data_IF_086109413089
#
_entry.id   IF_086109413089
#
_cell.length_a   1.000
_cell.length_b   1.000
_cell.length_c   1.000
_cell.angle_alpha   90.00
_cell.angle_beta   90.00
_cell.angle_gamma   90.00
#
_symmetry.space_group_name_H-M   'P 1'
#
loop_
_entity.id
_entity.type
_entity.pdbx_description
1 polymer ?
#
# COMPACT_ATOMS: atom_id res chain seq x y z
N UNK A 1 -27.00 40.92 34.60
CA UNK A 1 -25.76 40.80 35.16
C UNK A 1 -25.91 39.15 35.42
N UNK A 2 -25.12 38.26 34.99
CA UNK A 2 -24.81 37.02 35.24
C UNK A 2 -25.50 36.10 34.15
N UNK A 3 -24.36 35.63 32.95
CA UNK A 3 -24.18 34.55 31.86
C UNK A 3 -23.46 33.69 32.78
N UNK A 4 -23.56 32.79 32.89
CA UNK A 4 -23.17 31.44 33.01
C UNK A 4 -22.82 30.61 31.43
N UNK A 5 -21.61 30.48 31.62
CA UNK A 5 -20.74 30.37 30.38
C UNK A 5 -20.35 28.75 31.04
N UNK A 6 -21.29 28.09 30.15
CA UNK A 6 -21.12 26.47 30.16
C UNK A 6 -19.80 25.95 29.43
N UNK A 7 -18.58 26.00 29.90
CA UNK A 7 -17.67 25.28 29.24
C UNK A 7 -17.84 23.98 28.77
N UNK A 8 -18.48 23.27 27.89
CA UNK A 8 -18.29 22.16 27.43
C UNK A 8 -16.92 21.31 26.90
N UNK A 9 -16.66 20.64 28.13
CA UNK A 9 -15.55 19.46 28.24
C UNK A 9 -15.75 18.71 27.23
N UNK A 10 -15.11 19.46 25.93
CA UNK A 10 -14.70 18.12 24.45
C UNK A 10 -13.61 17.05 25.61
N UNK A 11 -14.38 15.66 26.05
CA UNK A 11 -13.67 14.50 25.95
C UNK A 11 -12.13 14.34 25.19
N UNK A 12 -11.30 14.56 25.60
CA UNK A 12 -9.87 13.81 25.12
C UNK A 12 -10.00 12.66 25.04
N UNK A 13 -10.39 11.68 24.07
CA UNK A 13 -10.51 10.18 24.34
C UNK A 13 -9.14 9.93 24.56
N UNK A 14 -8.36 9.63 25.59
CA UNK A 14 -7.02 8.93 25.49
C UNK A 14 -7.19 7.96 25.07
N UNK A 15 -6.07 8.28 23.71
CA UNK A 15 -5.78 7.21 22.89
C UNK A 15 -4.66 6.33 23.65
N UNK A 16 -5.33 4.42 23.47
CA UNK A 16 -5.08 4.00 24.59
C UNK A 16 -3.26 3.70 23.47
N UNK A 17 -2.20 3.50 24.80
CA UNK A 17 -0.90 3.05 24.07
C UNK A 17 -0.43 2.06 22.87
N UNK A 18 -0.40 2.53 22.15
CA UNK A 18 -0.18 1.41 20.82
C UNK A 18 0.84 0.18 21.73
N UNK A 19 0.28 -1.08 20.78
CA UNK A 19 1.04 -2.43 21.30
C UNK A 19 2.80 -2.14 20.69
N UNK A 20 2.75 -1.55 19.56
CA UNK A 20 4.01 -1.55 19.10
C UNK A 20 4.92 -0.40 19.78
N UNK A 21 5.70 0.00 19.33
CA UNK A 21 7.35 0.68 19.51
C UNK A 21 7.57 1.49 18.28
N UNK A 22 7.72 2.59 18.34
CA UNK A 22 8.30 3.39 17.09
C UNK A 22 9.33 2.63 16.13
N UNK A 23 10.45 1.90 17.03
CA UNK A 23 10.96 0.85 15.61
C UNK A 23 10.51 -0.08 14.98
N UNK A 24 9.59 -0.98 15.81
CA UNK A 24 8.76 -2.02 15.09
C UNK A 24 7.70 -1.02 14.39
N UNK A 25 7.06 0.11 14.58
CA UNK A 25 5.83 0.56 13.63
C UNK A 25 7.07 0.48 12.44
N UNK A 26 8.31 1.47 12.25
CA UNK A 26 8.61 1.32 11.34
C UNK A 26 9.39 0.63 10.61
N UNK A 27 9.79 -0.71 11.17
CA UNK A 27 9.94 -2.19 10.58
C UNK A 27 8.69 -2.48 10.35
N UNK A 28 7.47 -2.58 10.47
CA UNK A 28 5.99 -2.89 9.80
C UNK A 28 6.00 -1.74 8.63
N UNK A 29 6.03 -0.76 8.69
CA UNK A 29 6.00 0.26 7.64
C UNK A 29 7.10 -0.22 6.07
N UNK A 30 8.42 -0.37 6.66
CA UNK A 30 9.45 -0.69 5.40
C UNK A 30 8.83 -2.04 5.25
N UNK A 31 8.95 -3.03 5.75
CA UNK A 31 8.37 -4.20 5.07
C UNK A 31 6.94 -4.19 4.24
N UNK A 32 6.04 -3.55 4.47
CA UNK A 32 4.29 -3.48 4.02
C UNK A 32 5.54 -2.60 2.23
N UNK A 33 6.06 -1.32 2.71
CA UNK A 33 6.32 -0.81 1.45
C UNK A 33 7.19 -1.32 0.59
N UNK A 34 8.03 -2.45 1.03
CA UNK A 34 9.13 -3.34 0.08
C UNK A 34 7.81 -3.93 -0.39
N UNK A 35 7.76 -5.20 0.02
CA UNK A 35 6.66 -5.88 -0.74
C UNK A 35 5.58 -5.45 -1.66
N UNK A 36 4.86 -4.22 -1.19
CA UNK A 36 3.76 -3.50 -2.34
C UNK A 36 4.62 -3.35 -3.81
N UNK A 37 5.99 -2.47 -3.18
CA UNK A 37 6.70 -2.40 -4.47
C UNK A 37 7.23 -3.70 -5.31
N UNK A 38 7.39 -4.17 -4.67
CA UNK A 38 8.31 -5.55 -5.58
C UNK A 38 7.16 -6.33 -6.48
N UNK A 39 5.93 -6.49 -5.34
CA UNK A 39 4.68 -6.90 -6.10
C UNK A 39 4.24 -6.15 -7.35
N UNK A 40 4.41 -5.36 -7.13
CA UNK A 40 3.39 -3.78 -8.32
C UNK A 40 4.76 -4.45 -9.66
N UNK A 41 5.95 -4.63 -9.70
CA UNK A 41 6.77 -5.09 -10.62
C UNK A 41 6.76 -6.46 -10.78
N UNK A 42 6.21 -7.25 -10.39
CA UNK A 42 6.25 -8.98 -10.36
C UNK A 42 4.90 -8.90 -11.67
N UNK A 43 3.73 -7.88 -11.37
CA UNK A 43 2.55 -8.15 -11.86
C UNK A 43 2.55 -7.00 -12.65
N UNK A 44 3.17 -6.04 -13.11
CA UNK A 44 2.82 -4.62 -14.20
C UNK A 44 2.71 -5.68 -15.04
N UNK A 45 3.29 -6.52 -15.74
CA UNK A 45 2.98 -7.22 -17.16
C UNK A 45 1.43 -8.31 -16.95
N UNK A 46 0.75 -8.11 -15.86
CA UNK A 46 -0.49 -9.12 -16.28
C UNK A 46 -1.50 -8.77 -15.69
N UNK A 47 -3.05 -8.49 -15.90
CA UNK A 47 -3.98 -8.49 -16.08
C UNK A 47 -5.43 -9.35 -15.87
N UNK A 48 -5.87 -8.70 -14.45
CA UNK A 48 -7.07 -9.92 -14.38
C UNK A 48 -8.03 -8.47 -13.20
N UNK A 49 -8.96 -9.40 -12.61
CA UNK A 49 -9.66 -8.29 -12.24
C UNK A 49 -9.76 -7.79 -10.78
N UNK A 50 -8.53 -9.50 -10.73
CA UNK A 50 -7.98 -9.17 -8.96
C UNK A 50 -7.46 -7.75 -9.07
N UNK A 51 -6.91 -7.75 -9.57
CA UNK A 51 -5.85 -6.24 -9.79
C UNK A 51 -6.91 -4.75 -9.27
N UNK A 52 -7.92 -4.79 -10.28
CA UNK A 52 -9.29 -3.81 -9.60
C UNK A 52 -9.83 -4.00 -8.22
N UNK A 53 -9.70 -4.99 -7.93
CA UNK A 53 -9.67 -5.08 -6.33
C UNK A 53 -8.70 -4.49 -5.61
N UNK A 54 -7.47 -4.49 -5.83
CA UNK A 54 -5.99 -4.42 -5.11
C UNK A 54 -5.74 -3.25 -5.14
N UNK A 55 -5.97 -2.46 -6.26
CA UNK A 55 -6.02 -0.85 -6.46
C UNK A 55 -7.14 -0.19 -5.94
N UNK A 56 -7.70 -0.60 -5.32
CA UNK A 56 -8.75 0.12 -3.90
C UNK A 56 -8.68 -0.08 -2.68
N UNK A 57 -7.54 -1.32 -2.61
CA UNK A 57 -7.21 -1.51 -1.35
C UNK A 57 -6.70 -0.66 -0.84
N UNK A 58 -7.22 0.12 0.93
CA UNK A 58 -6.33 0.97 1.79
C UNK A 58 -6.33 -0.32 2.95
N UNK A 59 -4.86 0.04 3.93
CA UNK A 59 -4.49 -0.74 5.17
C UNK A 59 -4.32 0.59 5.81
N UNK A 60 -4.43 -0.24 7.26
CA UNK A 60 -4.06 0.81 8.36
C UNK A 60 -2.61 0.90 8.81
N UNK A 61 -1.73 1.61 9.39
CA UNK A 61 -0.38 1.88 9.44
C UNK A 61 0.18 0.85 10.29
N UNK A 62 -0.53 -0.39 10.95
CA UNK A 62 -0.17 -0.95 11.70
C UNK A 62 -0.43 -2.59 10.93
N UNK A 63 -0.75 -2.63 9.41
CA UNK A 63 -0.63 -3.50 8.90
C UNK A 63 0.34 -4.64 8.85
N UNK A 64 0.34 -5.68 9.27
CA UNK A 64 1.08 -6.50 8.97
C UNK A 64 1.38 -6.87 7.53
N UNK A 65 2.93 -6.94 6.76
CA UNK A 65 2.76 -7.48 5.73
C UNK A 65 2.42 -8.75 4.72
N UNK A 66 2.21 -9.84 6.18
CA UNK A 66 1.79 -11.29 5.60
C UNK A 66 0.31 -11.18 5.90
N UNK A 67 -0.28 -10.10 6.32
CA UNK A 67 -1.77 -9.85 6.22
C UNK A 67 -2.09 -9.10 5.19
N UNK A 68 -1.23 -7.97 4.74
CA UNK A 68 -1.66 -7.79 3.51
C UNK A 68 -1.39 -8.77 2.55
N UNK A 69 -0.25 -9.75 2.25
CA UNK A 69 -0.39 -10.65 1.16
C UNK A 69 -1.54 -11.47 1.30
N UNK A 70 -1.93 -11.69 2.38
CA UNK A 70 -2.98 -12.44 2.30
C UNK A 70 -4.16 -11.94 2.00
N UNK A 71 -4.49 -10.63 1.82
CA UNK A 71 -5.50 -10.05 1.44
C UNK A 71 -5.37 -10.20 -0.22
N UNK A 72 -4.32 -9.84 -0.47
CA UNK A 72 -3.84 -10.05 -1.94
C UNK A 72 -4.01 -11.43 -2.53
N UNK A 73 -3.50 -12.35 -1.88
CA UNK A 73 -3.49 -13.69 -2.38
C UNK A 73 -5.27 -14.12 -2.21
N UNK A 74 -6.16 -13.61 -1.46
CA UNK A 74 -7.17 -13.88 -1.75
C UNK A 74 -8.21 -12.96 -2.75
N UNK A 75 -7.89 -12.21 -3.09
CA UNK A 75 -8.50 -11.19 -4.31
C UNK A 75 -8.32 -12.06 -5.54
N UNK A 76 -6.85 -12.80 -6.20
CA UNK A 76 -6.74 -13.50 -6.92
C UNK A 76 -7.71 -14.99 -7.15
N UNK A 77 -7.26 -15.39 -5.65
CA UNK A 77 -8.30 -16.83 -5.02
C UNK A 77 -9.75 -16.61 -5.62
N UNK A 78 -10.72 -15.61 -5.13
CA UNK A 78 -11.94 -15.09 -5.32
C UNK A 78 -12.26 -14.57 -6.80
N UNK A 79 -11.59 -14.41 -7.80
CA UNK A 79 -11.44 -13.87 -9.15
C UNK A 79 -11.01 -15.38 -9.89
N UNK A 80 -10.96 -16.36 -9.36
CA UNK A 80 -10.26 -17.60 -9.90
C UNK A 80 -9.20 -17.75 -10.61
N UNK A 81 -8.42 -16.98 -10.66
CA UNK A 81 -6.65 -17.04 -10.93
C UNK A 81 -6.18 -18.27 -10.55
N UNK A 82 -5.02 -18.26 -11.64
CA UNK A 82 -4.07 -19.96 -11.01
C UNK A 82 -3.58 -19.13 -10.16
N UNK A 83 -3.62 -20.05 -9.08
CA UNK A 83 -2.67 -19.21 -8.21
C UNK A 83 -1.36 -20.12 -7.86
N UNK A 84 -0.56 -20.84 -8.89
CA UNK A 84 0.56 -21.04 -9.17
C UNK A 84 1.32 -20.27 -9.16
N UNK A 85 1.31 -19.12 -10.36
CA UNK A 85 2.03 -18.21 -10.34
C UNK A 85 1.80 -17.17 -9.56
N UNK A 86 0.29 -16.76 -8.87
CA UNK A 86 0.59 -15.67 -8.00
C UNK A 86 0.92 -16.06 -6.64
N UNK A 87 1.00 -17.34 -6.09
CA UNK A 87 1.78 -17.55 -5.03
C UNK A 87 3.12 -17.42 -4.68
N UNK A 88 4.15 -17.85 -6.46
CA UNK A 88 5.04 -17.65 -6.88
C UNK A 88 5.24 -16.15 -6.55
N UNK A 89 4.76 -15.24 -7.05
CA UNK A 89 5.25 -13.34 -6.83
C UNK A 89 4.79 -13.23 -5.78
N UNK A 90 3.89 -13.50 -4.83
CA UNK A 90 3.75 -13.05 -3.53
C UNK A 90 4.45 -13.51 -2.80
N UNK A 91 5.45 -15.30 -2.38
CA UNK A 91 6.33 -15.74 -1.44
C UNK A 91 7.63 -14.91 -2.36
N UNK A 92 8.02 -14.35 -3.86
CA UNK A 92 9.14 -13.59 -4.25
C UNK A 92 9.01 -11.86 -3.44
N UNK A 93 8.03 -11.54 -3.51
CA UNK A 93 7.69 -10.16 -2.62
C UNK A 93 7.80 -9.88 -1.26
N UNK A 94 7.31 -11.62 -0.36
CA UNK A 94 7.60 -11.61 1.04
C UNK A 94 9.80 -11.39 1.20
N UNK A 95 9.35 -12.32 0.38
CA UNK A 95 10.89 -12.78 0.78
C UNK A 95 12.25 -11.63 0.48
N UNK A 96 11.50 -10.39 -0.77
CA UNK A 96 12.26 -9.30 -0.86
C UNK A 96 11.90 -8.05 0.44
N UNK A 97 10.95 -8.48 0.46
CA UNK A 97 10.73 -6.90 2.09
C UNK A 97 10.97 -7.77 3.24
N UNK A 98 11.80 -8.87 3.53
CA UNK A 98 12.42 -9.40 4.79
C UNK A 98 13.93 -9.10 3.78
N UNK A 99 14.46 -9.43 2.96
CA UNK A 99 15.98 -8.67 2.49
C UNK A 99 16.36 -7.54 2.59
N UNK A 100 15.53 -6.80 1.93
CA UNK A 100 15.33 -5.33 2.03
C UNK A 100 15.84 -4.30 2.65
N UNK A 101 14.72 -4.94 3.90
CA UNK A 101 15.03 -4.39 5.28
C UNK A 101 16.10 -4.29 5.94
N UNK A 102 17.28 -5.09 5.75
CA UNK A 102 18.89 -4.34 6.27
C UNK A 102 19.19 -3.55 5.43
N UNK A 103 19.11 -2.84 4.18
CA UNK A 103 19.65 -1.92 3.76
C UNK A 103 19.02 -0.48 3.73
N UNK A 104 17.45 -0.76 3.86
CA UNK A 104 16.64 0.21 3.16
C UNK A 104 15.43 0.81 4.36
N UNK A 105 15.54 0.37 5.29
CA UNK A 105 14.54 0.76 6.20
C UNK A 105 13.82 2.36 6.39
N UNK A 106 15.12 3.26 6.31
CA UNK A 106 14.66 4.34 6.46
C UNK A 106 13.83 5.12 5.11
N UNK A 107 14.77 4.25 3.97
CA UNK A 107 13.70 4.81 2.70
C UNK A 107 12.73 4.16 2.33
N UNK A 108 11.95 3.53 2.99
CA UNK A 108 10.60 2.61 2.53
C UNK A 108 9.80 2.82 3.65
N UNK A 109 10.24 3.13 5.33
CA UNK A 109 9.46 3.83 5.87
C UNK A 109 9.19 5.42 5.48
N UNK A 110 10.21 6.30 5.10
CA UNK A 110 9.61 7.24 4.39
C UNK A 110 8.55 7.42 3.19
N UNK A 111 8.57 6.34 2.51
CA UNK A 111 7.78 6.20 1.56
C UNK A 111 6.72 5.17 1.92
N UNK A 112 6.55 4.66 3.27
CA UNK A 112 5.33 3.92 3.54
C UNK A 112 3.69 4.52 2.82
N UNK A 113 2.90 4.18 2.46
CA UNK A 113 1.83 4.51 2.30
C UNK A 113 0.95 3.32 3.08
N UNK A 114 -0.49 4.11 2.82
CA UNK A 114 -1.66 3.31 3.33
C UNK A 114 -2.75 2.99 2.45
N UNK A 115 -2.67 2.88 0.96
CA UNK A 115 -3.31 2.08 -0.07
C UNK A 115 -2.17 1.75 -1.15
N UNK A 116 -2.89 1.66 -2.12
CA UNK A 116 -2.24 0.67 -3.35
C UNK A 116 -2.71 1.84 -4.27
N UNK A 117 -3.20 2.67 -4.63
CA UNK A 117 -2.83 4.10 -5.28
C UNK A 117 -1.71 4.62 -4.89
N UNK A 118 -1.72 5.43 -4.11
CA UNK A 118 -0.37 6.00 -3.39
C UNK A 118 0.85 5.61 -3.59
N UNK A 119 0.85 4.02 -3.73
CA UNK A 119 1.90 3.27 -3.92
C UNK A 119 2.25 2.89 -5.27
N UNK A 120 1.42 2.70 -6.25
CA UNK A 120 1.62 3.25 -7.84
C UNK A 120 1.72 4.40 -7.99
N UNK A 121 1.81 5.93 -7.52
CA UNK A 121 2.05 7.10 -7.84
C UNK A 121 3.81 6.46 -7.64
N UNK A 122 3.97 6.45 -5.99
CA UNK A 122 5.34 6.41 -5.64
C UNK A 122 6.59 5.75 -6.75
N UNK A 123 5.48 4.28 -6.77
CA UNK A 123 6.41 3.66 -8.05
C UNK A 123 6.37 4.62 -9.35
N UNK A 124 5.64 5.19 -9.81
CA UNK A 124 5.39 5.58 -11.32
C UNK A 124 6.73 6.79 -11.17
N UNK A 125 6.82 7.65 -9.66
CA UNK A 125 7.70 8.58 -9.78
C UNK A 125 8.82 7.65 -9.67
N UNK A 126 9.17 7.10 -9.20
CA UNK A 126 10.42 6.20 -9.44
C UNK A 126 10.47 5.72 -10.33
N UNK A 127 9.90 5.28 -10.99
CA UNK A 127 10.49 4.55 -12.66
C UNK A 127 10.92 5.71 -13.49
N UNK A 128 10.34 7.09 -13.59
CA UNK A 128 10.04 8.32 -14.15
C UNK A 128 11.61 8.90 -13.51
N UNK A 129 12.06 8.79 -12.29
CA UNK A 129 13.29 9.17 -12.20
C UNK A 129 14.49 8.59 -12.27
N UNK A 130 14.53 7.18 -12.69
CA UNK A 130 15.50 6.11 -13.67
C UNK A 130 15.60 6.43 -14.90
N UNK A 131 14.50 6.06 -15.80
CA UNK A 131 14.48 6.05 -16.80
C UNK A 131 13.98 7.27 -18.03
N UNK A 132 13.47 8.31 -16.78
CA UNK A 132 13.19 9.68 -17.94
C UNK A 132 11.46 9.53 -18.07
N UNK A 133 10.88 10.47 -18.73
CA UNK A 133 10.01 10.96 -18.72
C UNK A 133 9.56 10.01 -20.38
N UNK A 134 9.98 9.38 -21.04
CA UNK A 134 9.88 9.04 -22.70
C UNK A 134 9.50 7.24 -22.33
N UNK A 135 9.92 7.26 -21.41
CA UNK A 135 9.87 5.63 -21.26
C UNK A 135 8.48 5.67 -20.12
N UNK A 136 7.42 6.62 -20.47
CA UNK A 136 6.17 6.43 -19.71
C UNK A 136 5.83 4.97 -19.19
N UNK A 137 5.36 4.43 -18.55
CA UNK A 137 4.81 2.95 -18.17
C UNK A 137 3.93 2.61 -18.94
N UNK A 138 4.18 1.47 -20.09
CA UNK A 138 3.63 1.29 -20.85
C UNK A 138 1.64 0.20 -20.13
N UNK A 139 0.77 0.65 -20.26
CA UNK A 139 -0.53 0.21 -19.84
C UNK A 139 0.10 -0.93 -19.25
N UNK A 140 0.48 -1.24 -18.53
CA UNK A 140 0.45 -2.77 -17.13
C UNK A 140 -0.35 -3.16 -17.05
N UNK A 141 -0.59 -4.39 -15.90
CA UNK A 141 -1.77 -5.26 -15.44
C UNK A 141 -2.62 -4.16 -14.02
N UNK A 142 -1.69 -2.77 -14.04
CA UNK A 142 -2.01 -1.42 -13.02
C UNK A 142 -2.81 -0.72 -13.92
N UNK A 143 -3.85 -0.42 -13.85
CA UNK A 143 -4.47 1.01 -14.22
C UNK A 143 -3.85 2.44 -13.71
N UNK A 144 -3.78 3.64 -15.17
CA UNK A 144 -2.76 4.96 -14.58
C UNK A 144 -3.54 5.44 -13.01
N UNK A 145 -2.30 5.50 -12.42
CA UNK A 145 -2.85 5.89 -10.77
C UNK A 145 -3.75 7.43 -11.05
N UNK A 146 -3.51 8.25 -11.85
CA UNK A 146 -4.57 9.31 -12.70
C UNK A 146 -5.74 8.76 -12.87
N UNK A 147 -6.28 8.01 -13.40
CA UNK A 147 -7.17 7.37 -13.68
C UNK A 147 -8.55 6.58 -11.92
N UNK A 148 -7.07 6.14 -11.07
CA UNK A 148 -7.65 5.26 -10.55
C UNK A 148 -8.15 6.39 -9.27
N UNK A 149 -6.90 8.17 -8.75
CA UNK A 149 -8.23 8.92 -8.21
C UNK A 149 -9.20 9.66 -8.81
N UNK A 150 -9.36 9.95 -10.25
CA UNK A 150 -10.70 9.81 -10.67
C UNK A 150 -12.01 9.82 -10.20
N UNK A 151 -11.41 8.09 -10.23
CA UNK A 151 -12.66 6.70 -9.80
C UNK A 151 -12.64 7.05 -8.52
N UNK A 152 -11.88 7.38 -7.56
CA UNK A 152 -11.93 7.55 -6.06
C UNK A 152 -13.01 8.49 -5.66
N UNK A 153 -12.16 9.54 -6.98
CA UNK A 153 -13.17 10.91 -6.25
C UNK A 153 -14.41 11.08 -6.64
N UNK A 154 -14.72 10.55 -7.88
CA UNK A 154 -16.49 10.09 -8.54
C UNK A 154 -17.10 9.34 -7.22
N UNK A 155 -16.71 8.36 -6.66
CA UNK A 155 -17.17 7.58 -5.52
C UNK A 155 -17.45 8.02 -4.52
N UNK A 156 -17.09 9.43 -3.37
CA UNK A 156 -16.75 9.73 -2.49
C UNK A 156 -18.21 10.86 -2.89
N UNK A 157 -18.57 11.17 -3.62
CA UNK A 157 -19.84 12.45 -4.22
C UNK A 157 -20.85 11.36 -4.31
#
# INVERSE_FOLDING_TARGET
MDTEIVLNQTSAEREKPSKFSEPEKMVIRARRTAFVARFIVLRESKRTRAHRVIELLEWNDLTEVEALAATFRKAFEENGDNMVPVDRDIRRALAHSSRSLNHFIREYCTRATNNFIDALIDYERSNALLFGDDESPKPGGWRLPSELMKQREQAAL
#
